data_IF_795539221111
#
_entry.id   IF_795539221111
#
_cell.length_a   1.000
_cell.length_b   1.000
_cell.length_c   1.000
_cell.angle_alpha   90.00
_cell.angle_beta   90.00
_cell.angle_gamma   90.00
#
_symmetry.space_group_name_H-M   'P 1'
#
loop_
_entity.id
_entity.type
_entity.pdbx_description
1 polymer ?
#
# COMPACT_ATOMS: atom_id res chain seq x y z
N UNK A 1 22.20 12.53 -8.81
CA UNK A 1 20.99 13.16 -9.03
C UNK A 1 20.47 12.70 -8.36
N UNK A 2 19.34 13.46 -7.45
CA UNK A 2 18.30 12.75 -6.23
C UNK A 2 17.85 11.78 -6.51
N UNK A 3 17.39 11.14 -5.56
CA UNK A 3 16.64 9.93 -5.65
C UNK A 3 14.92 10.10 -6.29
N UNK A 4 14.33 11.42 -5.60
CA UNK A 4 13.47 12.09 -5.93
C UNK A 4 13.50 12.30 -7.63
N UNK A 5 14.53 12.88 -7.82
CA UNK A 5 14.70 13.22 -9.25
C UNK A 5 14.59 12.00 -10.73
N UNK A 6 15.39 10.89 -10.34
CA UNK A 6 15.38 9.56 -10.69
C UNK A 6 14.14 9.44 -10.49
N UNK A 7 13.26 9.06 -9.41
CA UNK A 7 11.86 8.51 -9.42
C UNK A 7 10.97 9.65 -10.59
N UNK A 8 10.78 11.07 -10.35
CA UNK A 8 10.15 11.54 -11.29
C UNK A 8 10.30 11.48 -12.59
N UNK A 9 11.61 11.38 -13.23
CA UNK A 9 12.57 10.93 -14.73
C UNK A 9 11.77 9.75 -14.71
N UNK A 10 11.88 8.89 -14.00
CA UNK A 10 11.04 7.54 -14.71
C UNK A 10 9.62 7.57 -14.85
N UNK A 11 8.77 7.52 -14.15
CA UNK A 11 7.82 8.04 -13.86
C UNK A 11 7.01 9.42 -15.45
N UNK A 12 7.62 10.08 -15.36
CA UNK A 12 7.31 10.98 -16.64
C UNK A 12 7.73 10.57 -18.11
N UNK A 13 8.49 9.55 -18.25
CA UNK A 13 9.56 8.79 -19.36
C UNK A 13 8.27 7.57 -19.08
N UNK A 14 7.57 7.12 -18.43
CA UNK A 14 6.74 5.57 -18.15
C UNK A 14 5.41 6.43 -18.65
N UNK A 15 4.56 7.80 -18.42
CA UNK A 15 3.84 8.21 -18.46
C UNK A 15 3.34 8.61 -19.93
N UNK A 16 4.40 9.91 -20.40
CA UNK A 16 4.96 9.68 -21.93
C UNK A 16 5.11 8.97 -23.21
N UNK A 17 5.60 7.98 -22.23
CA UNK A 17 5.81 6.51 -23.40
C UNK A 17 4.24 5.88 -23.54
N UNK A 18 3.57 5.53 -22.34
CA UNK A 18 2.30 5.26 -22.31
C UNK A 18 1.18 5.60 -23.00
N UNK A 19 1.12 7.18 -23.23
CA UNK A 19 0.25 8.04 -23.99
C UNK A 19 1.13 7.93 -25.54
N UNK A 20 1.87 7.63 -26.08
CA UNK A 20 2.57 7.41 -26.91
C UNK A 20 1.98 6.08 -27.70
N UNK A 21 2.12 5.04 -27.12
CA UNK A 21 1.73 3.61 -26.90
C UNK A 21 0.04 3.55 -27.33
N UNK A 22 -0.51 4.34 -26.96
CA UNK A 22 -1.96 4.15 -26.82
C UNK A 22 -1.95 5.29 -28.37
N UNK A 23 -1.63 6.00 -28.20
CA UNK A 23 -1.51 7.17 -29.43
C UNK A 23 -1.39 5.52 -31.09
N UNK A 24 -0.07 5.46 -31.20
CA UNK A 24 0.24 4.25 -32.09
C UNK A 24 -0.57 3.09 -32.34
N UNK A 25 -1.49 2.30 -30.94
CA UNK A 25 -2.20 1.36 -30.72
C UNK A 25 -3.81 1.91 -32.07
N UNK A 26 -4.03 3.51 -31.62
CA UNK A 26 -5.07 3.89 -32.08
C UNK A 26 -5.12 4.21 -33.79
N UNK A 27 -4.07 4.86 -33.35
CA UNK A 27 -3.56 5.04 -35.77
C UNK A 27 -3.72 3.72 -36.19
N UNK A 28 -2.90 2.75 -35.88
CA UNK A 28 -3.00 1.76 -36.33
C UNK A 28 -4.21 1.09 -36.65
N UNK A 29 -5.07 0.68 -35.75
CA UNK A 29 -5.94 -0.61 -35.70
C UNK A 29 -7.42 0.61 -35.84
N UNK A 30 -8.03 1.80 -35.01
CA UNK A 30 -8.93 2.83 -35.50
C UNK A 30 -9.20 3.92 -36.53
N UNK A 31 -8.00 3.84 -36.87
CA UNK A 31 -7.96 5.12 -38.16
C UNK A 31 -8.82 6.38 -37.67
N UNK A 32 -8.50 6.79 -36.63
CA UNK A 32 -9.43 7.67 -36.02
C UNK A 32 -8.84 8.93 -36.29
N UNK A 33 -9.04 9.95 -36.53
CA UNK A 33 -8.36 11.47 -37.37
C UNK A 33 -8.19 12.09 -36.04
N UNK A 34 -9.22 12.55 -35.18
CA UNK A 34 -8.94 13.43 -33.94
C UNK A 34 -8.70 12.07 -32.76
N UNK A 35 -8.21 11.10 -32.79
CA UNK A 35 -7.72 10.09 -31.71
C UNK A 35 -6.89 11.01 -30.77
N UNK A 36 -5.57 11.63 -31.32
CA UNK A 36 -4.59 12.03 -30.68
C UNK A 36 -5.10 13.04 -29.71
N UNK A 37 -6.63 13.66 -30.03
CA UNK A 37 -7.02 15.44 -29.27
C UNK A 37 -7.54 14.66 -28.27
N UNK A 38 -8.10 13.19 -28.26
CA UNK A 38 -8.72 12.31 -26.66
C UNK A 38 -7.50 12.32 -26.17
N UNK A 39 -5.96 11.64 -26.23
CA UNK A 39 -4.93 11.16 -26.04
C UNK A 39 -4.35 12.38 -25.38
N UNK A 40 -4.42 13.42 -25.86
CA UNK A 40 -3.37 14.44 -25.62
C UNK A 40 -4.08 15.22 -24.33
N UNK A 41 -5.63 15.67 -24.33
CA UNK A 41 -6.22 15.61 -23.21
C UNK A 41 -6.40 14.90 -21.78
N UNK A 42 -6.63 13.38 -22.20
CA UNK A 42 -6.34 12.82 -21.22
C UNK A 42 -5.20 13.33 -20.49
N UNK A 43 -3.77 13.01 -20.76
CA UNK A 43 -2.53 13.80 -20.84
C UNK A 43 -2.42 15.11 -19.78
N UNK A 44 -3.37 15.89 -20.22
CA UNK A 44 -3.07 16.69 -19.53
C UNK A 44 -3.80 17.11 -18.45
N UNK A 45 -5.05 16.69 -18.11
CA UNK A 45 -5.89 16.09 -17.42
C UNK A 45 -5.22 15.39 -16.02
N UNK A 46 -4.57 14.25 -16.44
CA UNK A 46 -3.72 13.24 -15.83
C UNK A 46 -2.45 14.07 -14.75
N UNK A 47 -1.70 14.77 -15.62
CA UNK A 47 -0.41 15.87 -15.36
C UNK A 47 -1.27 16.60 -14.62
N UNK A 48 -2.15 17.38 -14.60
CA UNK A 48 -2.86 18.57 -13.71
C UNK A 48 -3.70 18.16 -12.68
N UNK A 49 -4.15 16.95 -12.59
CA UNK A 49 -4.60 16.09 -11.00
C UNK A 49 -4.18 16.48 -10.25
N UNK A 50 -3.15 16.03 -9.75
CA UNK A 50 -2.45 16.18 -8.45
C UNK A 50 -1.99 17.44 -7.74
N UNK A 51 -2.18 18.57 -9.13
CA UNK A 51 -1.63 19.97 -8.97
C UNK A 51 -3.26 20.51 -8.07
N UNK A 52 -3.96 20.03 -9.25
CA UNK A 52 -5.72 20.35 -8.89
C UNK A 52 -6.16 19.99 -7.43
N UNK A 53 -5.51 19.10 -6.72
CA UNK A 53 -5.98 18.31 -5.89
C UNK A 53 -5.12 19.08 -4.46
N UNK A 54 -3.27 19.35 -5.00
CA UNK A 54 -3.15 20.29 -3.99
C UNK A 54 -3.37 21.69 -3.96
N UNK A 55 -3.78 22.12 -4.68
CA UNK A 55 -4.88 23.36 -4.50
C UNK A 55 -6.03 24.09 -3.94
N UNK A 56 -6.81 22.96 -3.71
CA UNK A 56 -8.41 22.70 -3.22
C UNK A 56 -8.68 21.65 -3.44
N UNK A 57 -9.33 20.74 -2.33
CA UNK A 57 -10.09 19.44 -2.10
C UNK A 57 -11.50 19.36 -2.20
N UNK A 58 -11.96 19.76 -3.56
CA UNK A 58 -13.48 19.83 -3.47
C UNK A 58 -14.14 18.64 -4.31
N UNK A 59 -14.71 18.31 -5.09
CA UNK A 59 -15.64 17.15 -5.64
C UNK A 59 -15.38 17.63 -7.49
N UNK A 60 -15.15 18.15 -7.86
CA UNK A 60 -15.00 18.53 -9.05
C UNK A 60 -12.94 17.69 -9.52
N UNK A 61 -12.52 18.08 -8.51
CA UNK A 61 -11.07 17.55 -8.56
C UNK A 61 -10.70 16.43 -8.09
N UNK A 62 -11.30 16.00 -7.10
CA UNK A 62 -11.47 14.29 -6.75
C UNK A 62 -11.76 13.71 -8.08
N UNK A 63 -13.00 14.15 -8.44
CA UNK A 63 -13.50 13.24 -9.49
C UNK A 63 -12.56 13.33 -10.53
N UNK A 64 -11.63 14.28 -11.02
CA UNK A 64 -10.46 14.63 -11.96
C UNK A 64 -9.63 13.59 -12.01
N UNK A 65 -9.12 13.54 -10.04
CA UNK A 65 -7.89 12.55 -9.86
C UNK A 65 -8.33 11.18 -10.32
N UNK A 66 -9.78 11.03 -9.91
CA UNK A 66 -10.23 9.74 -9.94
C UNK A 66 -10.32 9.22 -11.32
N UNK A 67 -10.27 9.90 -12.27
CA UNK A 67 -10.35 9.58 -13.36
C UNK A 67 -8.92 9.44 -14.17
N UNK A 68 -8.00 10.22 -13.60
CA UNK A 68 -6.95 10.01 -14.19
C UNK A 68 -6.45 8.87 -13.93
N UNK A 69 -6.89 8.48 -12.50
CA UNK A 69 -6.25 7.58 -12.05
C UNK A 69 -6.77 6.40 -13.09
N UNK A 70 -7.81 6.02 -13.36
CA UNK A 70 -8.60 5.05 -14.32
C UNK A 70 -7.48 5.21 -15.25
N UNK A 71 -7.32 6.38 -15.63
CA UNK A 71 -7.08 6.52 -16.86
C UNK A 71 -5.23 6.06 -17.26
N UNK A 72 -4.83 6.44 -16.16
CA UNK A 72 -3.23 5.73 -16.04
C UNK A 72 -3.64 3.89 -15.53
N UNK A 73 -4.32 3.66 -15.19
CA UNK A 73 -4.89 2.08 -15.47
C UNK A 73 -5.13 1.75 -16.91
N UNK A 74 -6.04 2.21 -17.50
CA UNK A 74 -6.13 1.95 -19.23
C UNK A 74 -4.78 2.17 -19.85
N UNK A 75 -3.56 2.80 -19.59
CA UNK A 75 -2.34 2.96 -20.24
C UNK A 75 -1.62 1.51 -19.83
N UNK A 76 -1.31 1.31 -18.70
CA UNK A 76 -0.93 0.15 -18.03
C UNK A 76 -1.59 -0.91 -18.68
N UNK A 77 -3.26 -1.52 -18.49
CA UNK A 77 -3.46 -2.12 -18.99
C UNK A 77 -3.25 -2.16 -20.85
N UNK A 78 -3.55 -1.45 -21.17
CA UNK A 78 -3.38 -1.11 -22.69
C UNK A 78 -1.62 -1.93 -23.36
N UNK A 79 -0.57 -1.85 -22.58
CA UNK A 79 0.91 -2.07 -22.26
C UNK A 79 0.59 -4.17 -22.15
N UNK A 80 -0.44 -4.18 -21.53
CA UNK A 80 -0.35 -5.82 -21.01
C UNK A 80 -1.32 -6.50 -22.12
N UNK A 81 -2.47 -5.77 -22.74
CA UNK A 81 -3.07 -6.60 -23.53
C UNK A 81 -2.10 -6.65 -25.02
N UNK A 82 -1.25 -5.48 -24.79
CA UNK A 82 -0.60 -5.04 -26.52
C UNK A 82 0.31 -6.99 -26.72
N UNK A 83 0.71 -6.70 -25.70
CA UNK A 83 2.19 -8.03 -25.18
C UNK A 83 1.04 -9.74 -25.38
N UNK A 84 0.18 -9.49 -24.96
CA UNK A 84 -0.71 -10.61 -25.25
C UNK A 84 -1.17 -10.96 -26.43
N UNK A 85 -1.95 -9.88 -26.97
CA UNK A 85 -2.31 -10.03 -28.49
C UNK A 85 -0.83 -10.20 -29.57
N UNK A 86 0.46 -9.51 -28.85
CA UNK A 86 1.18 -9.78 -29.60
C UNK A 86 2.22 -10.94 -29.75
N UNK A 87 2.06 -11.38 -28.82
CA UNK A 87 2.82 -13.07 -28.39
C UNK A 87 1.86 -14.17 -29.09
N UNK A 88 0.76 -13.61 -28.80
CA UNK A 88 -0.62 -14.70 -29.51
C UNK A 88 -0.85 -14.51 -30.91
N UNK A 89 -0.23 -13.92 -31.65
CA UNK A 89 -0.73 -13.37 -32.96
C UNK A 89 -1.92 -13.32 -33.35
N UNK A 90 -2.81 -12.67 -32.27
CA UNK A 90 -4.12 -12.33 -32.41
C UNK A 90 -4.72 -11.63 -33.56
N UNK A 91 -3.66 -10.78 -34.04
CA UNK A 91 -3.98 -10.32 -35.75
C UNK A 91 -4.24 -11.06 -36.71
N UNK A 92 -4.07 -12.07 -36.69
CA UNK A 92 -3.97 -13.13 -38.04
C UNK A 92 -5.35 -13.74 -37.92
N UNK A 93 -6.37 -13.35 -36.63
CA UNK A 93 -7.59 -14.68 -36.10
C UNK A 93 -8.71 -13.72 -35.79
N UNK A 94 -8.42 -12.18 -35.94
CA UNK A 94 -9.44 -11.72 -35.53
C UNK A 94 -9.42 -10.29 -35.87
N UNK A 95 -11.32 -10.12 -36.48
CA UNK A 95 -11.39 -8.95 -37.29
C UNK A 95 -11.84 -7.59 -36.29
N UNK A 96 -11.23 -6.43 -36.86
CA UNK A 96 -11.61 -5.43 -35.53
C UNK A 96 -10.85 -5.71 -34.26
N UNK A 97 -9.71 -6.10 -34.31
CA UNK A 97 -8.74 -5.97 -33.16
C UNK A 97 -8.76 -4.69 -32.03
N UNK A 98 -8.64 -3.57 -32.90
CA UNK A 98 -9.32 -2.56 -31.78
C UNK A 98 -9.87 -2.56 -31.39
N UNK A 99 -11.11 -2.88 -32.26
CA UNK A 99 -12.46 -2.66 -31.18
C UNK A 99 -12.28 -3.79 -29.94
N UNK A 100 -11.82 -5.08 -30.14
CA UNK A 100 -12.02 -5.98 -29.08
C UNK A 100 -10.77 -5.44 -27.83
N UNK A 101 -9.85 -4.95 -28.40
CA UNK A 101 -8.49 -4.30 -27.55
C UNK A 101 -9.32 -3.23 -26.52
N UNK A 102 -9.89 -2.21 -26.64
CA UNK A 102 -10.69 -1.57 -25.91
C UNK A 102 -12.00 -1.97 -25.34
N UNK A 103 -12.98 -3.07 -26.12
CA UNK A 103 -13.79 -3.65 -24.95
C UNK A 103 -13.31 -4.23 -24.12
N UNK A 104 -11.93 -5.25 -24.16
CA UNK A 104 -11.39 -5.97 -22.84
C UNK A 104 -11.24 -5.34 -22.33
N UNK A 105 -10.21 -4.27 -21.65
CA UNK A 105 -10.29 -2.96 -21.23
C UNK A 105 -11.64 -2.91 -19.96
N UNK A 106 -12.86 -3.10 -20.20
CA UNK A 106 -13.75 -2.53 -19.31
C UNK A 106 -13.81 -3.66 -18.27
N UNK A 107 -14.34 -5.24 -18.77
CA UNK A 107 -14.36 -6.15 -17.47
C UNK A 107 -12.76 -5.85 -16.51
N UNK A 108 -11.71 -5.93 -17.00
CA UNK A 108 -10.17 -5.69 -16.48
C UNK A 108 -10.32 -4.63 -15.60
N UNK A 109 -10.82 -3.12 -16.04
CA UNK A 109 -11.42 -2.00 -15.18
C UNK A 109 -12.00 -2.46 -13.95
N UNK A 110 -13.27 -3.08 -14.02
CA UNK A 110 -14.19 -3.41 -12.91
C UNK A 110 -13.41 -4.54 -12.12
N UNK A 111 -12.69 -5.32 -12.32
CA UNK A 111 -12.01 -6.63 -11.98
C UNK A 111 -11.06 -5.66 -11.00
N UNK A 112 -10.16 -4.70 -11.51
CA UNK A 112 -9.46 -4.17 -11.05
C UNK A 112 -9.49 -2.98 -9.88
N UNK A 113 -10.45 -2.45 -10.16
CA UNK A 113 -11.55 -1.67 -9.40
C UNK A 113 -11.67 -2.50 -7.74
N UNK A 114 -12.71 -3.59 -8.58
CA UNK A 114 -13.16 -4.82 -7.17
C UNK A 114 -12.41 -5.22 -6.43
N UNK A 115 -11.09 -5.26 -6.79
CA UNK A 115 -9.76 -5.72 -6.30
C UNK A 115 -9.30 -5.22 -5.27
N UNK A 116 -9.33 -3.63 -5.89
CA UNK A 116 -9.00 -2.45 -4.62
C UNK A 116 -9.97 -1.96 -3.57
N UNK A 117 -11.46 -2.41 -4.09
CA UNK A 117 -12.34 -1.93 -2.70
C UNK A 117 -12.52 -2.96 -1.91
N UNK A 118 -12.74 -3.76 -2.52
CA UNK A 118 -13.09 -5.11 -1.81
C UNK A 118 -12.02 -5.86 -0.88
N UNK A 119 -11.25 -4.69 0.52
CA UNK A 119 -10.32 -5.69 1.59
C UNK A 119 -11.02 -6.52 1.82
N UNK A 120 -9.75 -7.70 1.35
CA UNK A 120 -9.31 -9.52 1.87
C UNK A 120 -9.17 -9.48 3.35
N UNK A 121 -9.58 -10.31 4.16
CA UNK A 121 -8.78 -11.23 5.09
C UNK A 121 -7.55 -12.30 4.91
N UNK A 122 -6.49 -11.95 4.91
CA UNK A 122 -5.33 -12.94 4.81
C UNK A 122 -5.40 -13.62 6.10
N UNK A 123 -5.42 -14.84 6.19
CA UNK A 123 -5.01 -15.78 7.57
C UNK A 123 -3.61 -16.12 7.43
N UNK A 124 -2.95 -16.19 8.84
CA UNK A 124 -1.49 -16.65 8.97
C UNK A 124 -1.36 -17.11 10.14
N UNK A 125 -0.89 -18.21 10.63
CA UNK A 125 -0.03 -18.80 11.93
C UNK A 125 0.96 -18.25 12.17
N UNK A 126 1.71 -17.61 13.23
CA UNK A 126 3.18 -17.03 13.24
C UNK A 126 3.26 -17.83 14.65
N UNK A 127 4.28 -18.35 14.78
CA UNK A 127 5.39 -18.77 15.78
C UNK A 127 6.22 -18.19 16.28
N UNK A 128 6.36 -18.22 17.63
CA UNK A 128 7.57 -17.00 18.21
C UNK A 128 7.87 -18.18 19.31
N UNK A 129 9.23 -17.76 19.58
CA UNK A 129 9.92 -18.76 20.49
C UNK A 129 9.72 -18.01 21.76
N UNK A 130 9.68 -18.71 22.92
CA UNK A 130 9.47 -17.72 24.38
C UNK A 130 8.36 -16.87 24.40
N UNK A 131 7.48 -16.79 23.79
CA UNK A 131 5.86 -16.07 23.62
C UNK A 131 5.71 -16.59 25.05
N UNK A 132 4.80 -15.29 25.52
CA UNK A 132 4.01 -15.54 27.09
C UNK A 132 2.66 -16.27 26.65
N UNK A 133 2.36 -16.65 28.34
CA UNK A 133 0.80 -17.99 27.90
C UNK A 133 -0.17 -16.97 27.22
N UNK A 134 -0.08 -15.65 27.82
CA UNK A 134 -0.79 -14.71 27.40
C UNK A 134 -1.01 -14.56 26.42
N UNK A 135 -0.54 -14.47 25.26
CA UNK A 135 -0.32 -14.39 23.91
C UNK A 135 -0.38 -15.52 23.22
N UNK A 136 -0.27 -16.49 23.40
CA UNK A 136 -0.56 -18.54 22.50
C UNK A 136 -1.89 -18.33 22.03
N UNK A 137 -2.32 -18.46 21.21
CA UNK A 137 -3.29 -18.90 20.28
C UNK A 137 -4.58 -17.25 20.21
N UNK A 138 -3.39 -16.07 20.70
CA UNK A 138 -4.28 -14.70 20.13
C UNK A 138 -4.47 -14.56 19.04
N UNK A 139 -5.34 -13.72 18.78
CA UNK A 139 -5.48 -13.17 17.41
C UNK A 139 -4.67 -11.87 17.02
N UNK A 140 -3.85 -11.35 16.34
CA UNK A 140 -3.76 -9.80 16.16
C UNK A 140 -4.49 -9.49 14.51
N UNK A 141 -4.41 -8.37 14.20
CA UNK A 141 -4.98 -7.62 13.35
C UNK A 141 -3.64 -6.80 12.80
N UNK A 142 -3.18 -7.18 11.53
CA UNK A 142 -1.75 -6.12 10.31
C UNK A 142 -2.87 -5.49 9.51
N UNK A 143 -2.81 -4.59 9.85
CA UNK A 143 -3.14 -3.44 8.42
C UNK A 143 -1.93 -2.57 8.00
N UNK A 144 -2.16 -1.73 7.07
CA UNK A 144 -1.07 -0.86 6.52
C UNK A 144 -1.62 -0.28 5.04
N UNK A 145 -1.33 1.04 4.55
CA UNK A 145 -1.42 1.34 3.46
C UNK A 145 -3.14 1.54 2.87
N UNK A 146 -3.47 2.57 3.79
CA UNK A 146 -5.22 2.72 3.55
C UNK A 146 -4.74 4.14 2.45
N UNK A 147 -4.15 4.43 2.58
CA UNK A 147 -4.06 6.19 1.48
C UNK A 147 -5.49 6.72 1.40
N UNK A 148 -6.17 6.88 2.70
CA UNK A 148 -6.79 8.06 2.79
C UNK A 148 -7.25 9.17 2.45
N UNK A 149 -7.47 9.71 1.34
CA UNK A 149 -7.18 11.01 0.71
C UNK A 149 -8.46 11.09 -0.23
N UNK A 150 -8.09 11.91 -1.86
CA UNK A 150 -8.69 12.09 -2.95
C UNK A 150 -9.93 11.03 -3.02
N UNK A 151 -9.67 9.66 -3.13
CA UNK A 151 -10.19 8.41 -3.88
C UNK A 151 -10.74 7.71 -2.47
N UNK A 152 -10.09 6.97 -1.56
CA UNK A 152 -10.52 6.51 -0.48
C UNK A 152 -10.80 7.65 1.03
N UNK A 153 -12.04 7.86 1.20
CA UNK A 153 -12.67 8.73 2.23
C UNK A 153 -13.04 7.95 3.15
N UNK A 154 -13.90 8.79 4.35
CA UNK A 154 -14.06 8.26 5.50
C UNK A 154 -15.09 7.02 5.69
N UNK A 155 -16.02 6.78 4.51
CA UNK A 155 -16.65 5.45 4.09
C UNK A 155 -16.39 4.41 3.66
N UNK A 156 -14.80 4.47 3.14
CA UNK A 156 -13.65 3.19 3.36
C UNK A 156 -12.71 3.14 4.21
N UNK A 157 -12.43 3.80 5.26
CA UNK A 157 -12.32 3.67 6.45
C UNK A 157 -12.87 3.47 7.99
N UNK A 158 -14.67 3.07 7.57
CA UNK A 158 -15.37 3.07 8.68
C UNK A 158 -15.54 1.25 7.60
N UNK A 159 -15.68 0.74 6.48
CA UNK A 159 -15.64 -0.13 5.73
C UNK A 159 -14.43 -1.16 6.57
N UNK A 160 -13.10 -0.37 5.85
CA UNK A 160 -12.11 -1.31 7.06
C UNK A 160 -12.27 -1.47 8.45
N UNK A 161 -12.59 -0.28 9.74
CA UNK A 161 -12.89 -0.77 11.10
C UNK A 161 -14.14 -1.67 11.00
N UNK A 162 -15.17 -1.34 10.85
CA UNK A 162 -16.28 -2.87 10.48
C UNK A 162 -15.68 -3.76 10.06
N UNK A 163 -14.62 -4.21 9.46
CA UNK A 163 -14.29 -5.48 8.75
C UNK A 163 -13.09 -5.77 10.09
N UNK A 164 -12.40 -5.10 10.73
CA UNK A 164 -11.07 -5.59 11.63
C UNK A 164 -11.93 -5.83 12.89
N UNK A 165 -13.25 -4.84 13.50
CA UNK A 165 -13.72 -4.96 14.58
C UNK A 165 -14.68 -6.47 14.32
N UNK A 166 -15.17 -6.77 13.32
CA UNK A 166 -15.40 -8.33 13.28
C UNK A 166 -14.58 -9.35 13.19
N UNK A 167 -13.24 -9.24 13.40
CA UNK A 167 -12.34 -10.47 13.69
C UNK A 167 -12.19 -10.77 14.70
N UNK A 168 -12.27 -9.64 15.83
CA UNK A 168 -12.01 -9.12 17.53
C UNK A 168 -10.89 -9.45 18.03
N UNK A 169 -9.48 -9.13 16.91
CA UNK A 169 -8.57 -9.09 17.62
C UNK A 169 -7.68 -8.69 18.89
N UNK A 170 -7.48 -9.38 19.51
CA UNK A 170 -6.81 -8.92 20.91
C UNK A 170 -5.90 -7.81 20.57
N UNK A 171 -4.98 -7.43 19.65
CA UNK A 171 -4.10 -6.60 19.20
C UNK A 171 -4.35 -5.66 17.69
N UNK A 172 -4.54 -4.49 17.71
CA UNK A 172 -4.55 -4.32 16.19
C UNK A 172 -3.15 -3.14 15.34
N UNK A 173 -2.42 -3.56 14.86
CA UNK A 173 -0.95 -2.83 14.02
C UNK A 173 -1.40 -2.43 13.05
N UNK A 174 -1.15 -1.28 13.19
CA UNK A 174 -1.13 -0.19 11.63
C UNK A 174 0.34 0.20 10.82
N UNK A 175 1.01 -0.21 10.16
CA UNK A 175 2.10 -0.07 9.97
C UNK A 175 2.12 1.07 8.66
N UNK A 176 1.64 2.27 9.05
CA UNK A 176 1.94 3.27 8.16
C UNK A 176 1.07 3.58 6.84
N UNK A 177 1.34 4.68 6.36
CA UNK A 177 0.46 5.39 5.05
C UNK A 177 -0.95 4.82 5.62
N UNK A 178 -1.45 5.52 6.72
CA UNK A 178 -2.77 5.45 6.80
C UNK A 178 -3.41 6.71 5.31
N UNK A 179 -2.55 7.95 5.83
CA UNK A 179 -2.77 8.56 4.92
C UNK A 179 -2.49 8.65 3.36
N UNK A 180 -3.07 9.50 2.53
CA UNK A 180 -2.25 9.96 0.82
C UNK A 180 -0.90 10.23 1.04
N UNK A 181 -1.42 11.72 2.21
CA UNK A 181 0.19 12.67 2.27
C UNK A 181 0.02 14.00 0.81
N UNK A 182 -1.32 13.70 0.31
CA UNK A 182 -2.23 15.30 -0.07
C UNK A 182 -2.82 16.04 0.28
N UNK A 183 -3.34 15.84 1.33
CA UNK A 183 -4.32 16.51 1.92
C UNK A 183 -3.92 17.74 2.72
N UNK A 184 -4.54 18.65 2.37
CA UNK A 184 -4.34 20.67 3.26
C UNK A 184 -5.29 20.18 4.47
N UNK A 185 -6.45 19.08 4.55
CA UNK A 185 -7.72 19.22 5.56
C UNK A 185 -7.75 18.19 5.77
N UNK A 186 -7.98 17.46 6.97
CA UNK A 186 -8.52 16.61 7.68
C UNK A 186 -9.88 16.40 8.01
N UNK A 187 -10.39 17.84 8.18
CA UNK A 187 -11.95 18.13 8.85
C UNK A 187 -12.98 17.25 8.57
N UNK A 188 -12.60 16.75 7.01
CA UNK A 188 -13.90 15.42 6.23
C UNK A 188 -13.73 14.65 7.16
N UNK A 189 -12.46 13.86 7.90
CA UNK A 189 -12.03 12.79 8.95
C UNK A 189 -12.72 12.91 10.32
N UNK A 190 -13.80 12.32 10.44
CA UNK A 190 -14.52 12.37 11.75
C UNK A 190 -13.86 10.79 12.07
N UNK A 191 -12.97 10.01 12.72
CA UNK A 191 -12.39 9.49 12.88
C UNK A 191 -13.52 8.74 14.12
N UNK A 192 -13.52 9.81 15.13
CA UNK A 192 -14.33 9.54 16.44
C UNK A 192 -15.64 8.57 16.14
N UNK A 193 -16.10 8.83 15.28
CA UNK A 193 -17.52 8.03 14.54
C UNK A 193 -17.19 6.55 14.58
N UNK A 194 -15.84 5.89 14.46
CA UNK A 194 -15.34 4.61 14.08
C UNK A 194 -14.56 3.91 14.68
N UNK A 195 -14.34 3.73 15.73
CA UNK A 195 -13.30 3.59 16.89
C UNK A 195 -13.07 1.72 16.28
N UNK A 196 -11.95 1.53 16.31
CA UNK A 196 -11.04 0.03 16.40
C UNK A 196 -11.25 -0.34 17.49
N UNK A 197 -11.47 -1.35 18.00
CA UNK A 197 -11.69 -2.31 18.85
C UNK A 197 -10.87 -3.51 19.36
N UNK A 198 -10.13 -3.46 20.37
CA UNK A 198 -8.74 -4.46 20.31
C UNK A 198 -8.73 -4.27 22.00
N UNK A 199 -8.69 -5.18 22.82
CA UNK A 199 -8.53 -5.39 24.15
C UNK A 199 -6.72 -5.06 24.75
N UNK A 200 -5.97 -5.04 24.04
CA UNK A 200 -4.75 -5.25 24.54
C UNK A 200 -4.20 -3.76 23.60
N UNK A 201 -4.84 -2.93 22.44
CA UNK A 201 -4.42 -1.71 21.98
C UNK A 201 -4.52 -1.87 20.73
N UNK A 202 -4.53 -0.36 20.07
CA UNK A 202 -4.30 -0.13 18.62
C UNK A 202 -2.84 0.76 18.86
N UNK A 203 -2.04 0.10 17.78
CA UNK A 203 -0.79 0.11 17.22
C UNK A 203 -0.69 0.85 16.36
N UNK A 204 0.43 1.80 16.14
CA UNK A 204 0.32 2.63 14.57
C UNK A 204 2.30 3.14 14.62
N UNK A 205 2.44 2.91 13.70
CA UNK A 205 4.20 3.41 13.40
C UNK A 205 3.90 3.83 12.10
N UNK A 206 4.64 5.19 11.70
CA UNK A 206 4.33 6.15 10.78
C UNK A 206 5.17 5.44 9.28
N UNK A 207 4.16 5.70 7.95
CA UNK A 207 4.63 5.52 6.87
C UNK A 207 5.62 6.71 6.25
N UNK A 208 5.89 6.40 4.70
CA UNK A 208 6.72 7.30 4.48
C UNK A 208 5.53 8.72 3.48
N UNK A 209 4.17 8.27 3.67
CA UNK A 209 3.10 9.57 3.07
C UNK A 209 2.72 10.06 4.55
N UNK A 210 2.98 9.28 5.65
CA UNK A 210 2.08 10.10 6.51
C UNK A 210 3.56 10.95 7.51
N UNK A 211 4.54 10.90 6.71
CA UNK A 211 5.71 11.69 7.11
C UNK A 211 5.77 12.97 6.33
N UNK A 212 5.16 13.07 5.29
CA UNK A 212 4.89 13.82 3.99
C UNK A 212 3.77 14.91 5.09
N UNK A 213 2.80 14.32 5.67
CA UNK A 213 2.10 15.12 6.62
C UNK A 213 2.74 16.05 7.67
N UNK A 214 3.80 15.62 8.03
CA UNK A 214 4.61 15.58 9.51
C UNK A 214 4.05 14.74 10.75
N UNK A 215 4.63 14.45 11.41
CA UNK A 215 4.16 13.34 12.35
C UNK A 215 3.66 13.60 13.39
N UNK A 216 3.61 15.14 13.51
CA UNK A 216 3.09 15.86 14.63
C UNK A 216 0.92 15.63 14.39
N UNK A 217 1.10 15.89 13.21
CA UNK A 217 -0.07 16.38 12.57
C UNK A 217 -0.54 15.17 12.79
N UNK A 218 -0.82 13.41 12.19
CA UNK A 218 -0.72 12.33 12.68
C UNK A 218 -0.57 11.59 13.98
N UNK A 219 0.24 12.01 15.18
CA UNK A 219 -0.10 11.90 16.43
C UNK A 219 -1.23 12.42 16.52
N UNK A 220 -1.91 13.60 16.60
CA UNK A 220 -2.84 14.74 17.06
C UNK A 220 -4.29 13.82 16.29
N UNK A 221 -4.09 13.53 14.82
CA UNK A 221 -5.20 12.64 14.46
C UNK A 221 -5.13 11.55 14.99
N UNK A 222 -4.23 10.63 15.39
CA UNK A 222 -4.72 9.36 15.81
C UNK A 222 -4.81 9.20 17.46
N UNK A 223 -3.91 9.65 18.07
CA UNK A 223 -3.71 9.72 19.59
C UNK A 223 -4.96 9.94 20.33
N UNK A 224 -5.90 11.08 19.69
CA UNK A 224 -7.40 11.28 20.19
C UNK A 224 -8.24 10.46 20.01
N UNK A 225 -7.97 9.32 19.17
CA UNK A 225 -8.44 8.04 18.71
C UNK A 225 -8.29 6.66 19.66
N UNK A 226 -7.30 7.07 20.96
CA UNK A 226 -6.86 6.15 21.53
C UNK A 226 -5.57 5.30 20.93
N UNK A 227 -5.39 5.67 19.84
CA UNK A 227 -4.63 4.65 18.80
C UNK A 227 -2.82 5.09 19.35
N UNK A 228 -2.00 4.29 19.77
CA UNK A 228 -0.82 4.33 20.48
C UNK A 228 0.10 4.39 19.24
N UNK A 229 0.91 5.73 18.86
CA UNK A 229 1.64 5.73 17.76
C UNK A 229 3.11 5.48 18.35
N UNK A 230 3.70 4.78 18.15
CA UNK A 230 5.24 4.36 17.91
C UNK A 230 6.16 5.20 17.26
N UNK A 231 6.78 6.52 17.48
CA UNK A 231 8.05 7.09 16.62
C UNK A 231 9.16 6.69 17.15
N UNK A 232 9.81 5.75 16.35
CA UNK A 232 11.01 5.00 16.80
C UNK A 232 10.86 4.66 18.27
N UNK A 233 9.90 4.30 18.84
CA UNK A 233 9.44 3.94 20.02
C UNK A 233 9.28 2.28 20.85
N UNK A 234 9.27 2.05 22.02
CA UNK A 234 8.83 0.93 22.13
C UNK A 234 8.16 0.48 23.51
N UNK A 235 7.42 -0.41 23.64
CA UNK A 235 6.41 -1.05 24.81
C UNK A 235 6.48 -1.96 25.31
N UNK A 236 6.30 -2.42 26.28
CA UNK A 236 6.23 -3.97 26.84
C UNK A 236 4.57 -3.65 26.93
N UNK A 237 3.99 -5.42 26.39
CA UNK A 237 2.63 -5.33 27.09
C UNK A 237 2.84 -7.12 27.37
N UNK A 238 2.17 -7.39 28.51
CA UNK A 238 1.99 -8.71 28.83
C UNK A 238 3.21 -9.46 28.67
N UNK A 239 4.47 -9.29 28.30
CA UNK A 239 5.28 -9.70 28.32
C UNK A 239 6.42 -9.79 26.43
N UNK A 240 5.29 -8.67 26.00
CA UNK A 240 5.86 -9.20 24.49
C UNK A 240 6.38 -7.40 24.46
N UNK A 241 7.30 -7.04 23.87
CA UNK A 241 7.69 -6.51 22.96
C UNK A 241 7.39 -5.82 21.64
N UNK A 242 6.70 -4.41 21.70
CA UNK A 242 5.95 -3.84 20.52
C UNK A 242 6.96 -2.45 20.14
N UNK A 243 7.39 -2.57 18.99
CA UNK A 243 8.56 -1.82 18.39
C UNK A 243 7.89 -1.26 17.37
N UNK A 244 7.80 0.32 16.78
CA UNK A 244 7.42 1.08 16.24
C UNK A 244 8.74 1.78 15.55
N UNK A 245 9.12 1.77 14.22
CA UNK A 245 10.12 2.47 13.86
C UNK A 245 9.61 3.34 12.18
N UNK A 246 9.59 4.65 12.43
CA UNK A 246 9.20 5.23 11.58
C UNK A 246 10.13 4.46 10.22
N UNK A 247 9.38 4.78 8.91
CA UNK A 247 9.88 4.60 7.48
C UNK A 247 11.25 5.38 7.62
N UNK A 248 12.23 4.52 6.30
CA UNK A 248 13.49 5.04 6.14
C UNK A 248 13.73 5.53 4.81
N UNK A 249 12.36 6.34 4.28
CA UNK A 249 12.52 6.56 2.82
C UNK A 249 13.40 8.00 2.93
N UNK A 250 13.48 8.73 3.85
CA UNK A 250 14.31 9.57 4.00
C UNK A 250 15.59 9.92 4.92
N UNK A 251 15.86 9.34 5.80
CA UNK A 251 16.88 8.86 6.95
C UNK A 251 17.91 7.44 6.52
N UNK A 252 18.92 8.19 6.24
CA UNK A 252 20.31 6.88 6.32
C UNK A 252 20.00 6.22 8.09
N UNK A 253 18.94 5.78 8.36
CA UNK A 253 19.00 5.28 9.63
C UNK A 253 19.73 4.27 9.80
N UNK A 254 20.53 3.79 11.13
CA UNK A 254 20.89 2.63 11.27
C UNK A 254 19.81 1.97 12.21
N UNK A 255 19.25 1.16 11.82
CA UNK A 255 17.94 0.21 12.64
C UNK A 255 18.55 -0.71 13.59
N UNK A 256 19.51 -1.28 13.34
CA UNK A 256 20.54 -1.75 14.60
C UNK A 256 20.84 -0.87 15.84
N UNK A 257 21.58 0.40 15.19
CA UNK A 257 21.86 1.41 16.35
C UNK A 257 20.49 1.94 16.93
N UNK A 258 19.48 2.28 16.03
CA UNK A 258 17.98 2.80 16.90
C UNK A 258 17.36 1.64 18.18
N UNK A 259 16.97 0.83 17.16
CA UNK A 259 16.30 -0.42 18.27
C UNK A 259 17.87 -0.89 19.62
N UNK A 260 18.76 -1.14 19.70
CA UNK A 260 19.56 -1.10 19.91
C UNK A 260 19.81 -0.42 21.41
N UNK A 261 20.35 0.69 20.70
CA UNK A 261 20.79 1.58 21.57
C UNK A 261 20.04 2.70 22.09
N UNK A 262 19.07 2.89 21.53
CA UNK A 262 17.68 4.03 21.68
C UNK A 262 16.60 3.70 22.74
N UNK A 263 16.29 2.27 22.54
CA UNK A 263 15.18 1.65 22.78
C UNK A 263 14.89 0.59 23.73
N UNK A 264 15.76 0.48 24.16
CA UNK A 264 16.48 -0.30 25.70
C UNK A 264 15.64 -2.05 25.34
N UNK A 265 15.69 -2.37 24.15
CA UNK A 265 15.01 -3.75 23.55
C UNK A 265 16.08 -4.70 23.87
N UNK A 266 15.58 -6.21 24.18
CA UNK A 266 16.53 -7.22 24.69
C UNK A 266 15.98 -8.15 23.93
N UNK A 267 16.94 -8.56 23.02
CA UNK A 267 17.25 -10.01 22.44
C UNK A 267 16.31 -11.59 23.04
N UNK A 268 16.16 -11.39 24.22
CA UNK A 268 15.95 -12.62 24.93
C UNK A 268 14.29 -12.68 25.23
N UNK A 269 13.76 -11.50 25.07
CA UNK A 269 11.99 -11.45 24.93
C UNK A 269 11.34 -11.62 23.65
N UNK A 270 10.52 -11.95 23.79
CA UNK A 270 9.35 -11.90 22.36
C UNK A 270 9.02 -10.45 22.13
N UNK A 271 8.98 -10.45 20.60
CA UNK A 271 8.56 -9.22 19.82
C UNK A 271 8.66 -9.08 18.50
N UNK A 272 7.69 -8.37 18.09
CA UNK A 272 6.89 -7.31 17.12
C UNK A 272 7.63 -6.61 16.73
N UNK A 273 8.20 -6.16 15.71
CA UNK A 273 8.81 -4.80 14.45
C UNK A 273 7.57 -4.39 14.14
N UNK A 274 7.34 -3.22 14.17
CA UNK A 274 6.07 -2.16 13.05
C UNK A 274 7.43 -1.62 12.34
N UNK A 275 7.52 -2.17 10.71
CA UNK A 275 8.40 -1.33 10.27
C UNK A 275 7.73 -1.15 8.75
N UNK A 276 7.55 0.13 8.57
CA UNK A 276 6.97 -0.11 7.17
C UNK A 276 7.06 -0.48 5.78
N UNK A 277 8.82 -0.42 5.51
CA UNK A 277 9.20 -0.78 4.22
C UNK A 277 9.77 -2.11 4.90
N UNK A 278 9.58 -3.09 4.04
CA UNK A 278 10.26 -4.63 4.12
C UNK A 278 11.70 -4.14 3.85
N UNK A 279 12.63 -4.83 4.84
CA UNK A 279 13.98 -5.13 4.62
C UNK A 279 14.24 -6.09 4.89
N UNK A 280 15.83 -6.34 4.77
CA UNK A 280 16.80 -7.35 4.74
C UNK A 280 16.36 -8.50 6.11
N UNK A 281 15.84 -9.40 5.29
CA UNK A 281 15.54 -10.65 6.11
C UNK A 281 16.74 -10.63 7.46
N UNK A 282 17.77 -10.41 6.65
CA UNK A 282 19.38 -10.84 7.44
C UNK A 282 19.25 -9.82 8.45
N UNK A 283 19.36 -9.32 8.44
CA UNK A 283 19.69 -7.79 9.12
C UNK A 283 18.56 -8.03 10.62
N UNK A 284 17.30 -7.91 10.09
CA UNK A 284 16.46 -7.91 11.64
C UNK A 284 16.27 -9.30 12.45
N UNK A 285 16.83 -10.56 11.77
CA UNK A 285 16.75 -11.56 12.36
C UNK A 285 18.31 -11.13 12.99
N UNK A 286 19.15 -11.03 12.50
CA UNK A 286 20.07 -10.78 13.89
C UNK A 286 20.27 -9.60 15.02
N UNK A 287 19.10 -9.16 14.72
CA UNK A 287 18.65 -7.98 16.18
C UNK A 287 17.90 -8.98 16.97
N UNK A 288 17.49 -10.29 16.75
CA UNK A 288 16.71 -11.11 17.55
C UNK A 288 15.31 -10.99 17.02
N UNK A 289 14.85 -10.30 16.75
CA UNK A 289 13.16 -9.65 16.09
C UNK A 289 12.80 -11.30 15.48
N UNK A 290 11.42 -11.38 16.67
CA UNK A 290 10.67 -12.38 16.40
C UNK A 290 9.81 -12.37 14.87
N UNK A 291 8.96 -10.92 15.06
CA UNK A 291 7.68 -11.17 14.05
C UNK A 291 8.13 -9.66 13.29
N UNK A 292 8.22 -9.14 12.24
CA UNK A 292 8.29 -8.15 11.48
C UNK A 292 7.14 -7.75 10.64
N UNK A 293 6.41 -6.77 10.72
CA UNK A 293 5.27 -6.39 10.06
C UNK A 293 5.26 -5.45 9.27
N UNK A 294 5.37 -5.23 7.64
CA UNK A 294 5.64 -4.26 6.41
C UNK A 294 4.67 -4.03 5.34
N UNK A 295 4.20 -3.20 5.45
CA UNK A 295 3.60 -2.60 3.95
C UNK A 295 4.80 -2.30 2.53
N UNK A 296 3.69 -1.02 2.18
CA UNK A 296 4.62 0.23 1.15
C UNK A 296 4.73 -0.96 -0.07
N UNK A 297 5.08 -1.46 -0.51
CA UNK A 297 4.94 -2.40 -1.79
C UNK A 297 3.77 -2.60 -2.52
N UNK A 298 2.50 -2.60 -1.79
CA UNK A 298 1.30 -2.82 -2.59
C UNK A 298 1.35 -4.08 -3.33
N UNK A 299 2.30 -4.93 -3.14
CA UNK A 299 1.84 -6.64 -4.02
C UNK A 299 2.25 -6.11 -5.23
N UNK A 300 2.85 -5.12 -5.79
CA UNK A 300 3.37 -4.14 -6.76
C UNK A 300 1.77 -3.35 -7.57
N UNK A 301 0.98 -3.29 -6.90
CA UNK A 301 -0.60 -2.81 -7.04
C UNK A 301 -0.92 -3.10 -8.55
N UNK A 302 -0.05 -2.72 -9.70
CA UNK A 302 -0.32 -3.26 -10.77
C UNK A 302 0.70 -3.89 -11.60
N UNK A 303 0.16 -4.18 -12.58
CA UNK A 303 1.47 -4.82 -13.74
C UNK A 303 1.82 -3.53 -14.39
N UNK A 304 3.64 -3.43 -14.82
CA UNK A 304 4.62 -4.34 -14.46
C UNK A 304 4.98 -4.06 -12.99
N UNK A 305 4.52 -3.74 -12.30
CA UNK A 305 5.03 -2.86 -11.52
C UNK A 305 4.93 -4.57 -9.95
N UNK A 306 3.94 -5.33 -10.22
CA UNK A 306 4.53 -6.44 -9.58
C UNK A 306 5.76 -6.92 -9.77
N UNK A 307 6.55 -7.53 -11.63
CA UNK A 307 7.64 -7.80 -11.56
C UNK A 307 8.47 -6.99 -10.96
N UNK A 308 8.31 -5.77 -11.12
CA UNK A 308 9.70 -4.53 -10.80
C UNK A 308 9.31 -5.11 -8.99
N UNK A 309 8.85 -4.85 -8.47
CA UNK A 309 8.71 -4.59 -7.16
C UNK A 309 9.24 -6.33 -6.78
N UNK A 310 9.31 -7.23 -7.05
CA UNK A 310 9.68 -8.64 -7.12
C UNK A 310 11.30 -8.52 -7.17
N UNK A 311 12.06 -7.88 -8.02
CA UNK A 311 13.26 -7.54 -8.30
C UNK A 311 13.57 -6.35 -6.68
N UNK A 312 13.21 -5.53 -6.75
CA UNK A 312 13.53 -4.66 -6.20
C UNK A 312 13.56 -4.89 -4.64
N UNK A 313 12.86 -6.24 -4.05
CA UNK A 313 12.55 -6.54 -2.77
C UNK A 313 13.24 -7.80 -2.51
N UNK A 314 13.21 -8.21 -3.48
CA UNK A 314 14.52 -9.60 -3.66
C UNK A 314 13.74 -11.20 -3.27
N UNK A 315 12.20 -11.28 -3.86
CA UNK A 315 10.93 -11.53 -3.58
C UNK A 315 10.38 -11.46 -2.42
N UNK A 316 10.73 -10.38 -1.47
CA UNK A 316 9.99 -10.42 -0.27
C UNK A 316 8.71 -9.01 -0.17
N UNK A 317 8.31 -9.10 -1.20
CA UNK A 317 7.46 -7.68 -1.60
C UNK A 317 5.43 -8.29 -1.07
N UNK A 318 5.46 -9.41 -1.06
CA UNK A 318 4.19 -9.72 -0.42
C UNK A 318 4.15 -11.49 -0.03
N UNK A 319 3.64 -11.27 1.58
CA UNK A 319 3.55 -12.54 2.05
C UNK A 319 4.41 -12.22 3.19
N UNK A 320 4.27 -13.84 3.35
CA UNK A 320 4.79 -14.45 4.76
C UNK A 320 6.20 -14.96 4.86
N UNK A 321 7.55 -14.07 5.09
CA UNK A 321 8.53 -15.16 5.07
C UNK A 321 9.00 -15.51 6.12
N UNK A 322 10.09 -16.68 6.34
CA UNK A 322 10.51 -17.05 7.94
C UNK A 322 12.19 -17.35 7.23
N UNK A 323 12.63 -16.78 8.45
CA UNK A 323 14.28 -17.00 8.25
C UNK A 323 14.75 -17.71 9.37
N UNK A 324 15.04 -19.03 9.95
CA UNK A 324 15.00 -19.32 11.41
C UNK A 324 13.72 -19.19 12.26
N UNK A 325 13.91 -18.38 13.10
CA UNK A 325 12.98 -18.53 14.02
C UNK A 325 12.06 -17.00 13.54
N UNK A 326 12.23 -15.92 13.03
CA UNK A 326 12.25 -14.50 12.48
C UNK A 326 11.14 -15.01 11.21
N UNK A 327 10.11 -13.81 11.45
CA UNK A 327 9.16 -14.27 10.54
C UNK A 327 8.91 -12.48 9.75
N UNK A 328 8.61 -12.24 8.71
CA UNK A 328 8.42 -11.44 8.17
C UNK A 328 7.04 -11.14 7.61
N UNK A 329 6.29 -10.78 7.77
CA UNK A 329 4.71 -10.58 6.97
C UNK A 329 4.48 -9.54 5.65
N UNK A 330 4.97 -9.19 4.95
CA UNK A 330 4.50 -8.38 4.38
C UNK A 330 3.15 -8.06 3.56
N UNK A 331 2.37 -7.06 4.23
CA UNK A 331 0.41 -6.89 3.44
C UNK A 331 0.91 -6.24 2.46
N UNK A 332 0.10 -6.50 1.33
CA UNK A 332 -0.43 -5.74 -0.01
C UNK A 332 -1.49 -4.52 0.41
N UNK A 333 -1.45 -3.86 1.69
CA UNK A 333 -2.06 -3.00 2.10
C UNK A 333 -3.53 -3.00 1.84
N UNK A 334 -4.22 -2.02 2.18
CA UNK A 334 -6.30 -2.42 2.38
C UNK A 334 -6.61 -1.11 1.03
N UNK A 335 -5.84 0.34 1.05
CA UNK A 335 -6.23 0.96 0.23
C UNK A 335 -5.07 0.85 -1.43
N UNK A 336 -5.44 2.02 -2.28
CA UNK A 336 -4.46 2.05 -3.17
C UNK A 336 -3.18 3.19 -3.04
N UNK A 337 -2.48 3.54 -3.50
CA UNK A 337 -1.40 4.93 -3.94
C UNK A 337 -2.27 5.28 -5.60
N UNK A 338 -2.60 6.41 -5.58
CA UNK A 338 -3.03 6.86 -6.89
C UNK A 338 -3.97 5.94 -7.54
N UNK A 339 -3.85 5.43 -8.65
CA UNK A 339 -4.75 4.79 -9.44
C UNK A 339 -5.77 3.90 -8.33
N UNK A 340 -7.15 3.99 -8.54
CA UNK A 340 -7.71 3.32 -7.55
C UNK A 340 -8.29 1.53 -8.18
N UNK A 341 -7.50 0.86 -8.28
CA UNK A 341 -7.03 -0.38 -9.12
C UNK A 341 -5.66 -1.07 -8.87
N UNK A 342 -6.25 -2.05 -9.00
CA UNK A 342 -5.13 -3.63 -8.27
C UNK A 342 -5.18 -5.01 -9.48
N UNK A 343 -4.06 -5.27 -9.64
CA UNK A 343 -3.94 -6.23 -11.09
C UNK A 343 -3.16 -7.05 -10.67
N UNK A 344 -3.17 -8.17 -10.00
CA UNK A 344 -2.08 -9.10 -9.75
C UNK A 344 -2.06 -8.83 -8.12
N UNK A 345 -2.91 -8.02 -7.48
CA UNK A 345 -2.68 -7.71 -6.25
C UNK A 345 -3.88 -7.51 -5.78
N UNK A 346 -4.14 -7.83 -4.43
CA UNK A 346 -5.29 -7.30 -3.97
C UNK A 346 -5.66 -6.83 -2.49
N UNK A 347 -6.51 -5.83 -2.12
CA UNK A 347 -6.66 -4.96 -0.74
C UNK A 347 -6.87 -6.32 0.27
N UNK A 348 -6.03 -5.92 1.44
CA UNK A 348 -6.11 -7.10 2.48
C UNK A 348 -5.58 -6.33 3.74
N UNK A 349 -6.31 -7.02 4.89
CA UNK A 349 -5.62 -6.80 6.18
C UNK A 349 -5.46 -8.48 6.62
N UNK A 350 -4.11 -8.88 7.47
CA UNK A 350 -3.66 -10.09 8.13
C UNK A 350 -4.37 -10.44 9.06
N UNK A 351 -4.67 -11.30 9.40
CA UNK A 351 -5.40 -11.56 11.23
C UNK A 351 -4.12 -12.49 11.15
N UNK A 352 -3.57 -12.62 12.18
CA UNK A 352 -2.12 -13.51 12.86
C UNK A 352 -2.54 -14.47 14.03
N UNK A 353 -2.40 -15.37 13.95
CA UNK A 353 -2.40 -16.63 15.12
C UNK A 353 -1.51 -16.29 15.91
N UNK A 354 -0.75 -15.65 17.11
CA UNK A 354 0.30 -15.78 17.35
C UNK A 354 0.03 -17.46 18.04
N UNK A 355 1.45 -17.81 18.10
CA UNK A 355 1.53 -19.54 18.71
C UNK A 355 2.48 -19.34 19.37
N UNK A 356 3.04 -20.15 20.71
CA UNK A 356 3.98 -20.76 21.28
C UNK A 356 5.05 -21.53 20.71
N UNK A 357 5.87 -21.27 20.55
CA UNK A 357 6.76 -21.86 20.03
C UNK A 357 7.22 -23.59 20.88
#
# INVERSE_FOLDING_TARGET
>A
MSMKKVFFLITAVFFISGHLLLFLIGQYYLNIEFFYLIIIGFFVLSASASWLMAWEDNYLFRFIYFISGIWVGVILNSLFLFLIFYFLNLQQYIDNLAFWFFICQIPILIFEFLSAYLIRVRKIEVRIKDLPDYWDNKKIVHACDLHLGPVWRLSFYEKLVKKINKLQASAVFITGDLFDGMEADFSWLNINSFKIKATEGVYYSLGNHDEMLGSKTVNELLGANGIKVLENDMLEKNGLQIIGLNSFHHLKYDIEATIIKQLSYSSSKPSILMLHEPVSLAKIQSLGIDLQLSGHTHGGQMFPNNLINKILYLGHDFGLFKKGDFHLNVSSGAGTWGPPLRLFSRSEIVEITLRKK
#
